data_IF_331280814941
#
_entry.id   IF_331280814941
#
_cell.length_a   1.000
_cell.length_b   1.000
_cell.length_c   1.000
_cell.angle_alpha   90.00
_cell.angle_beta   90.00
_cell.angle_gamma   90.00
#
_symmetry.space_group_name_H-M   'P 1'
#
loop_
_entity.id
_entity.type
_entity.pdbx_description
1 polymer ?
#
# COMPACT_ATOMS: atom_id res chain seq x y z
N UNK A 1 -16.58 -7.35 6.71
CA UNK A 1 -15.58 -6.76 7.53
C UNK A 1 -15.48 -5.59 7.04
N UNK A 2 -15.67 -4.82 8.06
CA UNK A 2 -14.98 -3.01 7.04
C UNK A 2 -13.14 -3.31 7.01
N UNK A 3 -12.74 -2.09 6.04
CA UNK A 3 -11.50 -1.98 5.90
C UNK A 3 -10.63 -1.74 7.13
N UNK A 4 -11.19 -0.51 7.96
CA UNK A 4 -10.34 -0.29 9.56
C UNK A 4 -10.56 -1.56 10.07
N UNK A 5 -11.43 -2.10 10.61
CA UNK A 5 -11.58 -3.15 11.10
C UNK A 5 -10.01 -4.71 10.43
N UNK A 6 -10.57 -4.60 9.31
CA UNK A 6 -9.33 -5.71 8.47
C UNK A 6 -8.02 -5.20 8.78
N UNK A 7 -7.55 -3.56 8.50
CA UNK A 7 -5.99 -3.62 8.57
C UNK A 7 -5.80 -3.99 10.17
N UNK A 8 -6.37 -3.53 11.37
CA UNK A 8 -6.17 -3.45 12.69
C UNK A 8 -6.23 -4.89 13.24
N UNK A 9 -7.18 -5.93 13.18
CA UNK A 9 -7.31 -7.08 13.65
C UNK A 9 -6.66 -8.58 12.22
N UNK A 10 -6.38 -8.20 11.17
CA UNK A 10 -5.78 -9.16 10.46
C UNK A 10 -4.71 -9.47 10.63
N UNK A 11 -4.64 -11.16 10.67
CA UNK A 11 -3.29 -11.19 10.81
C UNK A 11 -2.29 -11.51 9.20
N UNK A 12 -1.75 -10.74 9.61
CA UNK A 12 -0.79 -10.59 7.99
C UNK A 12 0.49 -11.42 8.08
N UNK A 13 1.20 -11.73 7.00
CA UNK A 13 2.32 -12.71 6.92
C UNK A 13 3.02 -12.28 7.62
N UNK A 14 3.68 -10.98 8.03
CA UNK A 14 4.75 -10.32 8.30
C UNK A 14 4.42 -8.44 8.84
N UNK A 15 5.32 -8.11 10.18
CA UNK A 15 4.86 -7.00 10.24
C UNK A 15 4.67 -5.87 9.17
N UNK A 16 5.95 -5.97 8.29
CA UNK A 16 5.79 -5.10 7.15
C UNK A 16 4.87 -4.90 6.52
N UNK A 17 4.14 -6.03 6.22
CA UNK A 17 3.41 -5.66 5.48
C UNK A 17 1.81 -5.15 6.54
N UNK A 18 1.69 -5.55 7.59
CA UNK A 18 0.47 -4.23 8.68
C UNK A 18 1.29 -3.01 8.72
N UNK A 19 2.62 -2.60 8.33
CA UNK A 19 2.59 -1.54 8.74
C UNK A 19 2.50 -0.68 7.10
N UNK A 20 2.64 -1.23 6.19
CA UNK A 20 2.26 -0.94 4.73
C UNK A 20 0.64 -0.06 4.87
N UNK A 21 -0.02 -1.85 5.30
CA UNK A 21 -1.70 -1.45 5.39
C UNK A 21 -2.41 -0.18 6.03
N UNK A 22 -1.54 0.14 7.29
CA UNK A 22 -2.17 0.87 8.58
C UNK A 22 -1.41 2.34 7.40
N UNK A 23 -0.62 2.24 6.76
CA UNK A 23 0.40 3.84 6.73
C UNK A 23 -1.11 3.97 5.07
N UNK A 24 -1.20 3.16 4.41
CA UNK A 24 -2.36 3.49 3.43
C UNK A 24 -3.15 4.01 3.80
N UNK A 25 -3.87 3.23 4.87
CA UNK A 25 -5.31 3.48 5.88
C UNK A 25 -4.61 5.20 6.46
N UNK A 26 -4.60 5.26 7.05
CA UNK A 26 -3.65 6.41 7.42
C UNK A 26 -3.39 8.01 6.33
N UNK A 27 -3.42 7.36 5.41
CA UNK A 27 -3.59 8.57 4.43
C UNK A 27 -5.02 9.24 3.80
N UNK A 28 -5.94 8.57 4.30
CA UNK A 28 -7.35 9.55 5.11
C UNK A 28 -8.31 8.94 5.56
N UNK A 29 -9.35 8.79 5.41
CA UNK A 29 -10.12 9.42 6.43
C UNK A 29 -10.60 8.29 7.21
N UNK A 30 -9.60 7.31 7.54
CA UNK A 30 -9.42 5.79 8.11
C UNK A 30 -10.57 5.15 8.15
N UNK A 31 -11.18 5.42 7.86
CA UNK A 31 -12.67 4.20 7.11
C UNK A 31 -12.03 2.78 6.19
N UNK A 32 -10.72 3.29 5.98
CA UNK A 32 -10.01 2.44 4.83
C UNK A 32 -10.80 2.93 2.99
N UNK A 33 -11.76 3.68 3.01
CA UNK A 33 -12.59 4.09 1.93
C UNK A 33 -11.81 4.94 0.64
N UNK A 34 -11.62 4.60 -0.47
CA UNK A 34 -11.07 4.91 -1.69
C UNK A 34 -9.34 4.93 -2.06
N UNK A 35 -9.25 5.61 -2.70
CA UNK A 35 -7.41 5.48 -3.09
C UNK A 35 -6.62 6.26 -2.80
N UNK A 36 -5.67 5.86 -2.46
CA UNK A 36 -4.56 6.93 -1.70
C UNK A 36 -3.91 6.74 -2.81
N UNK A 37 -2.65 8.13 -3.00
CA UNK A 37 -1.71 8.55 -4.14
C UNK A 37 -0.69 8.57 -2.58
N UNK A 38 0.61 7.70 -2.93
CA UNK A 38 1.62 7.78 -1.93
C UNK A 38 2.71 7.37 -2.58
N UNK A 39 4.03 8.88 -3.01
CA UNK A 39 5.01 8.17 -3.02
C UNK A 39 5.63 6.99 -2.26
N UNK A 40 6.67 6.37 -3.40
CA UNK A 40 7.38 5.36 -2.69
C UNK A 40 8.30 5.34 -1.71
N UNK A 41 9.18 6.79 -1.85
CA UNK A 41 10.00 7.01 -0.57
C UNK A 41 9.84 7.31 0.76
N UNK A 42 8.50 8.09 0.50
CA UNK A 42 7.89 8.31 2.21
C UNK A 42 6.92 7.02 2.30
N UNK A 43 6.26 6.05 1.43
CA UNK A 43 6.40 4.75 2.55
C UNK A 43 7.51 4.13 2.69
N UNK A 44 8.31 3.82 2.31
CA UNK A 44 9.74 2.91 2.20
C UNK A 44 10.25 3.72 3.68
N UNK A 45 9.97 5.09 4.13
CA UNK A 45 10.83 5.76 5.00
C UNK A 45 10.23 5.58 6.19
N UNK A 46 8.47 5.83 6.09
CA UNK A 46 7.68 5.40 7.09
C UNK A 46 8.27 4.05 7.29
N UNK A 47 7.83 2.95 6.54
CA UNK A 47 8.23 1.39 6.82
C UNK A 47 9.68 0.57 7.37
N UNK A 48 10.33 1.93 7.22
CA UNK A 48 12.24 1.95 7.88
C UNK A 48 12.78 0.66 7.27
N UNK A 49 12.16 0.47 6.16
CA UNK A 49 12.89 -0.90 5.02
C UNK A 49 13.42 -0.87 3.45
N UNK A 50 14.41 -1.61 2.91
CA UNK A 50 14.64 -1.68 1.34
C UNK A 50 13.61 -1.55 0.43
N UNK A 51 13.84 -0.83 -0.32
CA UNK A 51 13.27 -0.88 -2.01
C UNK A 51 12.47 -2.02 -2.33
N UNK A 52 13.36 -2.87 -1.99
CA UNK A 52 13.25 -4.25 -2.57
C UNK A 52 12.35 -5.20 -1.47
N UNK A 53 12.72 -5.04 -0.18
CA UNK A 53 11.63 -5.34 0.97
C UNK A 53 10.01 -5.04 0.27
N UNK A 54 10.22 -3.81 0.48
CA UNK A 54 8.88 -2.72 0.48
C UNK A 54 7.87 -3.14 -1.05
N UNK A 55 8.69 -3.53 -2.21
CA UNK A 55 8.18 -4.24 -3.60
C UNK A 55 7.55 -5.54 -3.28
N UNK A 56 8.04 -6.02 -3.04
CA UNK A 56 7.92 -7.48 -2.68
C UNK A 56 6.60 -7.93 -1.67
N UNK A 57 6.33 -7.15 -0.57
CA UNK A 57 5.53 -7.42 0.12
C UNK A 57 4.04 -6.75 -0.07
N UNK A 58 4.62 -5.20 -1.01
CA UNK A 58 3.24 -4.68 -1.61
C UNK A 58 2.97 -5.49 -3.10
N UNK A 59 3.50 -6.58 -3.55
CA UNK A 59 2.84 -7.81 -4.10
C UNK A 59 2.82 -8.97 -3.76
N UNK A 60 2.87 -9.10 -2.04
CA UNK A 60 2.55 -9.94 -1.69
C UNK A 60 0.83 -9.97 -1.24
N UNK A 61 0.54 -8.50 -0.54
CA UNK A 61 -0.68 -8.19 -0.13
C UNK A 61 -1.65 -7.69 -1.40
N UNK A 62 -0.96 -7.43 -2.76
CA UNK A 62 -1.76 -7.18 -4.07
C UNK A 62 -2.01 -8.99 -4.64
N UNK A 63 -1.47 -10.12 -4.21
CA UNK A 63 -1.55 -11.37 -4.65
C UNK A 63 -2.42 -11.74 -3.77
N UNK A 64 -3.08 -11.01 -2.64
CA UNK A 64 -3.97 -11.76 -1.62
C UNK A 64 -4.87 -11.12 -1.92
N UNK A 65 -4.95 -9.94 -2.92
CA UNK A 65 -6.27 -9.24 -2.82
C UNK A 65 -6.41 -8.13 -1.65
N UNK A 66 -5.42 -8.16 -0.92
CA UNK A 66 -5.49 -7.22 0.67
C UNK A 66 -5.37 -5.36 0.03
N UNK A 67 -4.91 -5.43 -1.03
CA UNK A 67 -4.21 -3.94 -1.64
C UNK A 67 -3.85 -4.06 -2.90
N UNK A 68 -5.27 -3.79 -3.90
CA UNK A 68 -5.09 -2.70 -4.99
C UNK A 68 -4.34 -1.54 -5.32
N UNK A 69 -3.11 -2.30 -6.36
CA UNK A 69 -1.91 -1.13 -6.76
C UNK A 69 -2.07 -0.56 -8.40
N UNK A 70 -2.32 0.53 -8.42
CA UNK A 70 -2.10 1.51 -9.68
C UNK A 70 -1.02 2.46 -9.66
N UNK A 71 -0.16 2.03 -10.78
CA UNK A 71 0.65 2.72 -11.05
C UNK A 71 0.07 4.19 -11.77
N UNK A 72 0.61 5.42 -11.01
CA UNK A 72 0.61 6.85 -11.71
C UNK A 72 1.70 7.10 -12.76
N UNK A 73 1.22 7.28 -14.15
CA UNK A 73 2.43 8.19 -14.98
C UNK A 73 3.70 8.88 -14.49
N UNK A 74 4.52 9.23 -15.02
CA UNK A 74 5.69 10.01 -14.50
C UNK A 74 5.06 11.41 -14.68
N UNK A 75 5.05 11.98 -13.61
CA UNK A 75 5.41 13.68 -13.96
C UNK A 75 7.16 13.98 -14.08
N UNK A 76 7.54 13.92 -15.12
CA UNK A 76 8.75 14.35 -15.64
C UNK A 76 9.06 16.13 -15.04
N UNK A 77 9.58 15.91 -13.61
CA UNK A 77 10.00 17.79 -13.20
C UNK A 77 11.38 17.62 -13.35
N UNK A 78 11.97 17.93 -13.99
CA UNK A 78 13.64 17.67 -14.70
C UNK A 78 13.90 16.77 -14.63
N UNK A 79 15.27 16.49 -15.45
CA UNK A 79 15.63 15.44 -16.08
C UNK A 79 16.85 15.03 -14.81
N UNK A 80 17.10 15.20 -13.69
CA UNK A 80 17.87 14.91 -12.61
C UNK A 80 17.51 14.00 -11.64
N UNK A 81 15.94 13.73 -11.43
CA UNK A 81 15.73 12.86 -10.04
C UNK A 81 14.98 12.07 -10.74
N UNK A 82 15.16 11.19 -10.77
CA UNK A 82 14.67 9.43 -11.21
C UNK A 82 13.80 9.07 -9.60
N UNK A 83 12.77 10.14 -9.41
CA UNK A 83 11.67 9.52 -8.47
C UNK A 83 10.63 8.33 -8.55
N UNK A 84 11.03 7.42 -7.94
CA UNK A 84 9.82 6.20 -8.14
C UNK A 84 8.43 7.01 -8.30
N UNK A 85 8.01 6.74 -9.55
CA UNK A 85 6.23 7.40 -9.07
C UNK A 85 5.60 7.13 -7.84
N UNK A 86 5.24 7.79 -7.70
CA UNK A 86 3.77 7.75 -6.32
C UNK A 86 2.51 6.64 -6.76
N UNK A 87 2.34 5.89 -6.11
CA UNK A 87 1.25 4.88 -6.94
C UNK A 87 0.08 4.77 -5.97
N UNK A 88 -1.21 4.81 -6.58
CA UNK A 88 -2.31 4.72 -6.10
C UNK A 88 -2.63 3.59 -5.02
N UNK A 89 -3.07 3.40 -3.86
CA UNK A 89 -3.33 2.28 -2.90
C UNK A 89 -4.98 2.42 -2.53
N UNK A 90 -5.24 1.46 -2.75
CA UNK A 90 -7.21 1.11 -2.45
C UNK A 90 -6.78 -0.30 -1.69
N UNK A 91 -7.60 0.13 -0.72
CA UNK A 91 -7.26 -1.43 0.54
C UNK A 91 -8.73 -2.04 0.07
N UNK A 92 -8.63 -3.51 0.03
CA UNK A 92 -9.39 -3.99 -0.59
C UNK A 92 -9.70 -5.31 0.33
N UNK A 93 -10.42 -5.76 1.33
CA UNK A 93 -11.09 -6.98 1.99
C UNK A 93 -11.36 -7.92 1.70
N UNK A 94 -10.94 -8.50 0.05
CA UNK A 94 -11.83 -9.96 -0.15
C UNK A 94 -10.39 -10.65 0.48
N UNK A 95 -11.14 -11.99 0.99
CA UNK A 95 -10.73 -12.82 1.33
C UNK A 95 -10.93 -14.23 0.73
N UNK A 96 -9.87 -14.78 0.00
CA UNK A 96 -10.04 -15.66 -1.26
C UNK A 96 -11.33 -17.19 -0.03
N UNK A 97 -12.27 -16.87 -0.61
CA UNK A 97 -13.64 -17.80 -1.09
C UNK A 97 -14.60 -17.08 -0.60
N UNK A 98 -15.17 -15.75 -0.95
CA UNK A 98 -16.25 -15.19 -1.88
C UNK A 98 -16.29 -15.16 -3.44
N UNK A 99 -16.37 -15.57 -4.46
CA UNK A 99 -16.39 -15.74 -5.89
C UNK A 99 -18.01 -16.59 -5.95
#
# INVERSE_FOLDING_TARGET
>A
MNKYDFVNNYKFGNPLQRLIMIRVLMSGSLDGEGERIIDHEILRSFCCCSKQMLFKEIKSLERSNFLKVRKIAHLTIDAKTRMEPARGYTISPIPRGEQ
#
